data_IF_926063602706
#
_entry.id   IF_926063602706
#
_cell.length_a   1.000
_cell.length_b   1.000
_cell.length_c   1.000
_cell.angle_alpha   90.00
_cell.angle_beta   90.00
_cell.angle_gamma   90.00
#
_symmetry.space_group_name_H-M   'P 1'
#
loop_
_entity.id
_entity.type
_entity.pdbx_description
1 polymer ?
#
# COMPACT_ATOMS: atom_id res chain seq x y z
N UNK A 1 6.76 -30.08 46.40
CA UNK A 1 7.66 -29.88 45.48
C UNK A 1 7.15 -29.72 43.99
N UNK A 2 5.64 -28.72 44.03
CA UNK A 2 5.35 -28.31 42.66
C UNK A 2 5.20 -26.97 42.43
N UNK A 3 6.02 -26.00 42.62
CA UNK A 3 6.02 -24.50 42.45
C UNK A 3 7.05 -24.67 41.06
N UNK A 4 7.70 -25.04 40.48
CA UNK A 4 8.59 -24.48 39.06
C UNK A 4 8.02 -25.35 37.94
N UNK A 5 6.74 -25.59 37.81
CA UNK A 5 5.98 -25.93 36.41
C UNK A 5 5.24 -24.38 35.91
N UNK A 6 4.99 -24.06 37.02
CA UNK A 6 3.77 -22.97 36.40
C UNK A 6 4.53 -21.80 35.76
N UNK A 7 5.67 -21.41 36.61
CA UNK A 7 6.01 -20.34 35.93
C UNK A 7 6.68 -20.58 34.72
N UNK A 8 6.88 -21.47 33.81
CA UNK A 8 7.45 -22.29 32.70
C UNK A 8 6.19 -22.07 31.63
N UNK A 9 5.16 -22.51 31.97
CA UNK A 9 3.94 -22.11 31.05
C UNK A 9 3.39 -21.23 31.11
N UNK A 10 3.05 -20.27 31.58
CA UNK A 10 2.81 -18.55 31.73
C UNK A 10 3.79 -17.74 30.64
N UNK A 11 5.09 -17.75 31.18
CA UNK A 11 6.52 -17.65 29.78
C UNK A 11 5.94 -18.00 28.68
N UNK A 12 5.84 -18.61 28.02
CA UNK A 12 5.60 -19.56 27.01
C UNK A 12 4.27 -19.15 26.19
N UNK A 13 3.01 -19.00 27.07
CA UNK A 13 2.03 -18.48 26.75
C UNK A 13 1.84 -16.49 26.42
N UNK A 14 2.66 -16.34 27.10
CA UNK A 14 2.51 -14.12 26.97
C UNK A 14 3.68 -14.52 25.63
N UNK A 15 4.67 -15.17 25.14
CA UNK A 15 5.40 -15.08 23.97
C UNK A 15 4.69 -15.62 22.84
N UNK A 16 3.67 -16.26 22.59
CA UNK A 16 3.49 -16.82 21.84
C UNK A 16 1.70 -15.79 21.54
N UNK A 17 1.55 -15.09 22.44
CA UNK A 17 0.44 -14.28 22.66
C UNK A 17 1.19 -12.67 21.53
N UNK A 18 2.03 -12.22 21.96
CA UNK A 18 3.06 -11.10 21.44
C UNK A 18 3.94 -11.81 19.98
N UNK A 19 4.06 -12.88 19.63
CA UNK A 19 3.82 -12.90 17.89
C UNK A 19 2.79 -13.17 17.34
N UNK A 20 1.95 -13.50 18.21
CA UNK A 20 0.56 -13.38 17.12
C UNK A 20 -0.07 -12.03 16.63
N UNK A 21 -0.01 -10.72 17.74
CA UNK A 21 -0.19 -9.61 17.91
C UNK A 21 0.39 -8.87 16.59
N UNK A 22 1.49 -9.24 16.23
CA UNK A 22 2.45 -8.58 15.06
C UNK A 22 1.88 -9.02 13.50
N UNK A 23 1.88 -10.38 13.88
CA UNK A 23 0.87 -10.73 12.41
C UNK A 23 -0.53 -10.26 12.35
N UNK A 24 -0.90 -9.95 13.06
CA UNK A 24 -2.59 -9.14 13.13
C UNK A 24 -2.53 -8.19 12.84
N UNK A 25 -1.72 -6.85 12.97
CA UNK A 25 -1.08 -5.67 12.41
C UNK A 25 -1.04 -5.17 11.74
N UNK A 26 -0.34 -5.97 10.66
CA UNK A 26 0.45 -6.06 8.82
C UNK A 26 -0.96 -6.83 8.46
N UNK A 27 -1.66 -7.85 9.08
CA UNK A 27 -3.05 -8.12 7.93
C UNK A 27 -3.95 -7.08 8.09
N UNK A 28 -4.30 -6.20 9.27
CA UNK A 28 -5.24 -4.93 8.92
C UNK A 28 -4.52 -3.83 8.00
N UNK A 29 -3.34 -3.30 8.47
CA UNK A 29 -2.87 -2.75 7.21
C UNK A 29 -3.03 -3.16 5.68
N UNK A 30 -3.19 -4.10 5.48
CA UNK A 30 -2.76 -4.55 4.19
C UNK A 30 -4.84 -4.71 3.67
N UNK A 31 -5.37 -5.13 4.79
CA UNK A 31 -6.83 -4.92 4.37
C UNK A 31 -7.49 -3.26 4.48
N UNK A 32 -6.95 -2.31 5.09
CA UNK A 32 -7.26 -0.93 4.75
C UNK A 32 -6.48 -0.73 3.74
N UNK A 33 -5.59 -1.12 2.95
CA UNK A 33 -5.24 -0.79 1.49
C UNK A 33 -6.12 -1.56 0.59
N UNK A 34 -6.04 -2.46 0.72
CA UNK A 34 -7.50 -3.53 -0.12
C UNK A 34 -8.93 -2.91 -0.31
N UNK A 35 -9.62 -2.10 0.73
CA UNK A 35 -10.48 -2.13 0.96
C UNK A 35 -10.49 -0.01 0.56
N UNK A 36 -9.46 0.50 -0.14
CA UNK A 36 -9.34 1.22 -0.30
C UNK A 36 -9.93 1.49 -1.70
N UNK A 37 -11.22 2.40 -2.55
CA UNK A 37 -11.54 2.51 -3.29
C UNK A 37 -10.25 2.60 -4.57
N UNK A 38 -9.33 3.08 -4.66
CA UNK A 38 -8.01 3.68 -5.34
C UNK A 38 -7.32 2.05 -5.21
N UNK A 39 -7.79 0.72 -4.85
CA UNK A 39 -7.43 0.06 -5.37
C UNK A 39 -7.63 -1.23 -6.23
N UNK A 40 -9.18 -0.85 -6.38
CA UNK A 40 -9.89 -1.56 -7.36
C UNK A 40 -10.34 -0.64 -8.86
N UNK A 41 -10.14 0.73 -8.07
CA UNK A 41 -10.43 1.50 -9.52
C UNK A 41 -9.49 1.08 -10.79
N UNK A 42 -10.48 1.54 -11.79
CA UNK A 42 -10.18 1.47 -13.04
C UNK A 42 -10.62 2.52 -14.27
N UNK A 43 -9.99 2.89 -15.18
CA UNK A 43 -10.06 4.15 -15.96
C UNK A 43 -10.29 3.82 -17.18
N UNK A 44 -10.66 4.40 -18.42
CA UNK A 44 -10.46 3.93 -19.87
C UNK A 44 -9.08 4.98 -20.27
N UNK A 45 -7.86 4.11 -21.14
CA UNK A 45 -6.97 4.52 -21.31
C UNK A 45 -6.05 3.92 -20.33
N UNK A 46 -6.25 3.23 -19.23
CA UNK A 46 -5.48 2.90 -17.93
C UNK A 46 -5.24 1.45 -17.83
N UNK A 47 -5.37 0.38 -18.87
CA UNK A 47 -5.09 -0.47 -18.23
C UNK A 47 -4.39 -1.37 -17.68
N UNK A 48 -4.79 -2.09 -16.63
CA UNK A 48 -3.55 -2.51 -15.20
C UNK A 48 -3.74 -4.27 -15.63
N UNK A 49 -2.22 -4.47 -15.05
CA UNK A 49 -1.28 -4.68 -15.78
C UNK A 49 -1.84 -6.35 -14.29
N UNK A 50 -1.09 -5.88 -13.48
CA UNK A 50 -1.32 -6.34 -11.85
C UNK A 50 -0.93 -5.56 -10.79
N UNK A 51 -0.46 -6.18 -9.73
CA UNK A 51 0.13 -5.95 -8.44
C UNK A 51 0.96 -6.06 -8.02
N UNK A 52 2.33 -6.02 -7.38
CA UNK A 52 3.27 -6.11 -6.58
C UNK A 52 3.29 -5.14 -5.04
N UNK A 53 2.88 -6.77 -4.34
CA UNK A 53 3.33 -6.18 -2.55
C UNK A 53 4.50 -6.06 -2.37
N UNK A 54 4.68 -5.25 -1.04
CA UNK A 54 5.70 -5.25 0.00
C UNK A 54 6.49 -6.71 0.25
N UNK A 55 7.28 -6.86 0.32
CA UNK A 55 7.49 -7.89 0.85
C UNK A 55 7.98 -7.94 2.97
N UNK A 56 7.30 -8.81 3.35
CA UNK A 56 7.37 -9.17 4.32
C UNK A 56 8.59 -9.81 5.40
N UNK A 57 9.46 -10.07 4.80
CA UNK A 57 10.71 -10.68 4.47
C UNK A 57 11.49 -9.90 5.32
N UNK A 58 12.66 -10.25 6.45
CA UNK A 58 13.57 -9.53 6.79
C UNK A 58 13.31 -9.42 8.43
N UNK A 59 14.55 -9.09 9.51
CA UNK A 59 14.29 -8.20 10.42
C UNK A 59 13.70 -6.68 10.67
N UNK A 60 13.35 -6.17 9.51
CA UNK A 60 12.96 -5.02 9.44
C UNK A 60 12.35 -4.54 7.80
N UNK A 61 10.85 -5.46 7.67
CA UNK A 61 10.37 -5.58 6.82
C UNK A 61 9.72 -4.31 6.60
N UNK A 62 9.74 -3.52 5.42
CA UNK A 62 9.28 -2.70 4.97
C UNK A 62 8.03 -2.19 5.27
N UNK A 63 7.56 -0.75 5.55
CA UNK A 63 6.09 -0.62 5.26
C UNK A 63 5.06 -1.59 4.13
N UNK A 64 3.84 -1.65 5.05
CA UNK A 64 2.97 -2.38 4.34
C UNK A 64 2.33 -1.33 2.97
N UNK A 65 2.86 -1.35 1.67
CA UNK A 65 2.79 -1.20 0.57
C UNK A 65 1.99 -2.05 -0.47
N UNK A 66 0.89 -1.64 -1.26
CA UNK A 66 0.99 -2.36 -2.78
C UNK A 66 1.04 -1.59 -3.76
N UNK A 67 2.30 -1.86 -5.00
CA UNK A 67 2.01 -0.79 -6.11
C UNK A 67 1.00 -1.73 -7.33
N UNK A 68 -0.15 -0.69 -7.66
CA UNK A 68 -0.52 -0.95 -8.80
C UNK A 68 -0.15 -1.00 -10.49
N UNK A 69 0.64 -1.95 -11.63
CA UNK A 69 0.88 -1.60 -12.55
C UNK A 69 0.22 -1.65 -13.59
N UNK A 70 0.43 -0.43 -14.43
CA UNK A 70 -0.31 0.13 -15.80
C UNK A 70 0.12 0.36 -16.80
N UNK A 71 -0.28 0.09 -18.22
CA UNK A 71 0.05 0.65 -19.39
C UNK A 71 -0.81 1.79 -19.82
N UNK A 72 -0.77 2.85 -20.26
CA UNK A 72 -1.32 3.73 -20.11
C UNK A 72 -1.13 3.96 -22.00
N UNK A 73 -2.46 3.98 -22.77
CA UNK A 73 -2.68 4.25 -23.58
C UNK A 73 -2.93 6.42 -24.59
N UNK A 74 -3.28 6.78 -23.22
CA UNK A 74 -3.34 8.41 -23.23
C UNK A 74 -2.20 8.97 -22.72
N UNK A 75 -2.34 10.34 -22.73
CA UNK A 75 -1.45 11.25 -22.21
C UNK A 75 -0.42 11.51 -20.67
N UNK A 76 0.36 11.44 -20.36
CA UNK A 76 0.34 10.60 -18.94
C UNK A 76 0.25 11.98 -17.95
N UNK A 77 -0.04 13.21 -18.62
CA UNK A 77 -0.38 13.92 -17.64
C UNK A 77 -2.12 14.13 -17.54
N UNK A 78 -2.34 12.94 -18.70
CA UNK A 78 -4.45 13.11 -18.40
C UNK A 78 -4.38 11.80 -17.51
N UNK A 79 -3.76 11.02 -17.67
CA UNK A 79 -3.61 9.76 -16.97
C UNK A 79 -3.12 9.92 -15.25
N UNK A 80 -2.88 10.89 -14.57
CA UNK A 80 -2.11 11.43 -13.80
C UNK A 80 -3.67 12.41 -12.61
N UNK A 81 -4.24 13.04 -13.93
CA UNK A 81 -5.45 13.98 -13.52
C UNK A 81 -6.56 12.98 -13.50
N UNK A 82 -6.67 11.54 -14.24
CA UNK A 82 -8.11 11.19 -14.03
C UNK A 82 -7.62 10.15 -12.88
N UNK A 83 -6.52 9.83 -12.47
CA UNK A 83 -6.34 8.85 -11.37
C UNK A 83 -6.41 10.36 -10.14
N UNK A 84 -6.01 11.11 -10.17
CA UNK A 84 -6.03 11.76 -8.98
C UNK A 84 -7.46 12.49 -8.65
N UNK A 85 -8.61 12.57 -9.14
CA UNK A 85 -9.48 13.31 -9.57
C UNK A 85 -11.00 12.32 -8.99
N UNK A 86 -10.07 10.84 -9.20
CA UNK A 86 -10.44 9.92 -8.12
C UNK A 86 -10.38 9.54 -7.20
N UNK A 87 -9.16 9.49 -6.66
CA UNK A 87 -8.87 9.73 -5.37
C UNK A 87 -9.11 10.73 -4.56
N UNK A 88 -9.20 12.30 -4.99
CA UNK A 88 -9.93 13.09 -4.01
C UNK A 88 -11.62 12.90 -4.16
N UNK A 89 -12.16 12.25 -5.01
CA UNK A 89 -13.61 11.65 -4.50
C UNK A 89 -13.84 10.74 -3.61
N UNK A 90 -12.94 9.97 -3.36
CA UNK A 90 -12.52 8.65 -2.67
C UNK A 90 -11.70 9.08 -1.31
N UNK A 91 -11.74 10.83 -0.96
CA UNK A 91 -11.79 11.27 0.26
C UNK A 91 -10.08 11.15 0.10
N UNK A 92 -8.98 11.63 -0.67
CA UNK A 92 -7.62 11.63 -0.53
C UNK A 92 -7.35 13.19 -0.72
N UNK A 93 -6.34 13.08 -0.41
CA UNK A 93 -6.06 15.29 -0.58
C UNK A 93 -4.55 15.16 -0.77
N UNK A 94 -4.55 15.78 -1.88
CA UNK A 94 -3.38 15.83 -2.66
C UNK A 94 -2.61 16.84 -2.26
N UNK A 95 -1.20 16.54 -2.21
CA UNK A 95 0.15 17.16 -1.95
C UNK A 95 0.82 17.64 -2.87
N UNK A 96 0.13 18.92 -3.27
CA UNK A 96 0.37 20.19 -4.14
C UNK A 96 1.90 20.08 -3.94
N UNK A 97 2.62 19.86 -3.16
CA UNK A 97 4.28 20.74 -2.42
C UNK A 97 5.06 19.36 -3.65
N UNK A 98 4.38 18.01 -3.68
CA UNK A 98 5.29 17.48 -4.52
C UNK A 98 4.78 16.76 -5.53
N UNK A 99 3.85 18.34 -6.31
CA UNK A 99 3.55 18.01 -7.88
C UNK A 99 4.68 18.25 -8.83
N UNK A 100 4.80 17.30 -9.68
CA UNK A 100 5.56 17.16 -10.84
C UNK A 100 4.41 17.02 -11.95
N UNK A 101 5.85 16.79 -13.15
CA UNK A 101 4.87 16.52 -14.58
C UNK A 101 4.85 14.96 -14.71
N UNK A 102 5.46 13.86 -13.57
CA UNK A 102 5.75 12.64 -13.87
C UNK A 102 5.43 12.13 -12.79
N UNK A 103 4.64 12.77 -11.52
CA UNK A 103 3.98 12.41 -10.12
C UNK A 103 3.03 13.49 -9.59
N UNK A 104 2.26 12.47 -8.53
CA UNK A 104 1.25 13.08 -8.07
C UNK A 104 1.49 12.18 -6.36
N UNK A 105 1.14 13.03 -5.73
CA UNK A 105 1.15 11.82 -4.45
C UNK A 105 -0.23 12.74 -3.94
N UNK A 106 -0.65 11.68 -2.16
CA UNK A 106 -1.72 12.50 -1.68
C UNK A 106 -1.88 11.82 -0.62
N UNK A 107 -2.51 11.87 0.63
CA UNK A 107 -2.91 11.61 1.92
C UNK A 107 -3.64 11.48 2.41
N UNK A 108 -4.72 9.94 3.29
CA UNK A 108 -6.01 9.95 3.84
C UNK A 108 -5.35 9.85 4.99
N UNK A 109 -6.38 10.08 6.14
CA UNK A 109 -6.14 9.83 7.45
C UNK A 109 -7.26 8.62 7.80
N UNK A 110 -6.52 7.82 8.55
CA UNK A 110 -7.20 7.20 9.39
C UNK A 110 -6.72 6.83 10.63
N UNK A 111 -7.83 6.03 11.36
CA UNK A 111 -7.84 6.17 13.02
C UNK A 111 -6.55 4.62 12.96
N UNK A 112 -6.15 3.88 12.53
CA UNK A 112 -4.99 3.16 12.79
C UNK A 112 -3.94 3.48 12.09
N UNK A 113 -3.46 5.17 11.51
CA UNK A 113 -2.44 5.59 10.88
C UNK A 113 -2.98 6.41 9.38
N UNK A 114 -2.09 7.21 8.90
CA UNK A 114 -2.44 7.98 7.92
C UNK A 114 -1.83 6.70 6.61
N UNK A 115 -2.64 6.71 5.27
CA UNK A 115 -2.16 6.21 4.34
C UNK A 115 -1.92 7.21 2.77
N UNK A 116 -0.37 6.91 1.97
CA UNK A 116 -0.29 7.11 1.48
C UNK A 116 -0.52 6.68 -0.14
N UNK A 117 -0.42 7.83 -1.03
CA UNK A 117 -0.99 7.46 -2.40
C UNK A 117 0.16 7.92 -3.10
N UNK A 118 0.32 7.24 -4.04
CA UNK A 118 1.64 7.60 -5.00
C UNK A 118 1.43 7.54 -6.49
N UNK A 119 1.25 8.51 -7.32
CA UNK A 119 0.69 8.00 -8.52
C UNK A 119 2.07 8.36 -9.84
N UNK A 120 2.70 7.78 -10.74
CA UNK A 120 3.73 8.12 -10.92
C UNK A 120 3.83 7.53 -13.01
N UNK A 121 4.66 7.79 -13.73
CA UNK A 121 5.14 7.91 -14.86
C UNK A 121 6.38 7.54 -14.94
N UNK A 122 7.09 7.64 -14.01
CA UNK A 122 8.51 6.85 -13.69
C UNK A 122 8.34 5.28 -12.75
N UNK A 123 8.97 4.79 -14.05
CA UNK A 123 8.57 3.28 -13.76
C UNK A 123 9.79 2.41 -13.25
N UNK A 124 10.00 2.53 -11.71
CA UNK A 124 11.28 1.81 -11.40
C UNK A 124 10.57 0.50 -10.35
N UNK A 125 9.43 0.57 -10.52
CA UNK A 125 8.95 -0.51 -9.14
C UNK A 125 7.99 -2.13 -9.67
N UNK A 126 7.53 -2.18 -11.43
CA UNK A 126 7.03 -3.55 -11.91
C UNK A 126 7.93 -4.16 -12.50
N UNK A 127 8.76 -5.07 -11.97
CA UNK A 127 9.53 -6.00 -12.52
C UNK A 127 8.75 -6.97 -13.22
N UNK A 128 7.25 -7.48 -12.43
CA UNK A 128 7.02 -8.37 -13.53
C UNK A 128 6.09 -8.34 -14.73
N UNK A 129 6.18 -7.20 -14.64
CA UNK A 129 5.28 -6.55 -15.55
C UNK A 129 6.04 -5.59 -16.61
N UNK A 130 6.83 -5.86 -17.58
CA UNK A 130 7.77 -4.83 -18.64
C UNK A 130 7.65 -3.90 -19.17
N UNK A 131 5.77 -3.93 -19.62
CA UNK A 131 4.87 -2.92 -20.40
C UNK A 131 4.42 -2.31 -19.36
N UNK A 132 4.76 -2.16 -18.30
CA UNK A 132 4.36 -0.86 -17.10
C UNK A 132 4.91 0.33 -17.74
N UNK A 133 4.27 1.33 -17.69
CA UNK A 133 4.41 3.02 -18.12
C UNK A 133 3.97 3.90 -17.15
N UNK A 134 3.32 3.24 -15.86
CA UNK A 134 2.06 4.01 -15.21
C UNK A 134 1.79 3.24 -13.68
N UNK A 135 2.14 3.50 -12.57
CA UNK A 135 2.28 3.17 -11.46
C UNK A 135 1.22 3.96 -10.19
N UNK A 136 0.66 3.22 -9.40
CA UNK A 136 -0.17 3.52 -8.37
C UNK A 136 0.16 2.86 -6.70
N UNK A 137 1.03 3.29 -5.98
CA UNK A 137 1.44 2.95 -4.77
C UNK A 137 0.33 3.57 -3.49
N UNK A 138 -0.05 2.33 -2.41
CA UNK A 138 -0.62 2.60 -2.05
C UNK A 138 -0.27 2.41 -0.42
N UNK A 139 0.22 2.61 0.34
CA UNK A 139 1.24 2.61 1.61
C UNK A 139 0.65 3.12 3.45
N UNK A 140 1.73 2.34 4.52
CA UNK A 140 1.17 2.68 5.29
C UNK A 140 2.73 2.69 6.32
#
# INVERSE_FOLDING_TARGET
>A
MHHRTTATVTTLILCACLLLSGCSARARQRDLIRNDPMYSATWDGIEFLGTEDSKDDGPKPPPVATTRCFAITIPPEDALQKVMATAEQSGWTEDRSSKSSLTRTAGKGSREGGISLYVSTDIIRCKQYPETNFVISIAL
#
